data_IF_063134107598
#
_entry.id   IF_063134107598
#
_cell.length_a   1.000
_cell.length_b   1.000
_cell.length_c   1.000
_cell.angle_alpha   90.00
_cell.angle_beta   90.00
_cell.angle_gamma   90.00
#
_symmetry.space_group_name_H-M   'P 1'
#
loop_
_entity.id
_entity.type
_entity.pdbx_description
1 polymer ?
#
# COMPACT_ATOMS: atom_id res chain seq x y z
N UNK A 1 -8.22 -57.94 9.30
CA UNK A 1 -7.52 -56.66 8.54
C UNK A 1 -9.23 -55.87 8.75
N UNK A 2 -9.65 -54.87 8.95
CA UNK A 2 -8.61 -54.33 9.96
C UNK A 2 -9.88 -53.29 10.81
N UNK A 3 -9.36 -52.75 12.34
CA UNK A 3 -9.96 -51.64 12.62
C UNK A 3 -11.11 -51.12 12.82
N UNK A 4 -11.63 -51.57 13.72
CA UNK A 4 -11.39 -51.38 15.67
C UNK A 4 -10.42 -50.35 15.99
N UNK A 5 -11.49 -49.18 16.14
CA UNK A 5 -11.36 -47.81 17.34
C UNK A 5 -12.23 -47.58 18.10
N UNK A 6 -12.34 -47.57 19.20
CA UNK A 6 -13.90 -47.48 19.47
C UNK A 6 -14.77 -47.15 19.93
N UNK A 7 -16.10 -47.00 19.31
CA UNK A 7 -17.31 -46.01 19.85
C UNK A 7 -18.17 -46.65 20.87
N UNK A 8 -17.61 -46.97 22.09
CA UNK A 8 -18.53 -47.28 23.04
C UNK A 8 -18.66 -47.42 24.56
N UNK A 9 -18.67 -46.26 24.76
CA UNK A 9 -19.45 -45.97 25.92
C UNK A 9 -20.68 -45.22 25.76
N UNK A 10 -22.20 -45.58 26.07
CA UNK A 10 -23.64 -45.40 26.73
C UNK A 10 -24.52 -44.33 25.99
N UNK A 11 -25.30 -44.55 25.60
CA UNK A 11 -26.45 -44.62 25.92
C UNK A 11 -27.12 -44.11 27.54
N UNK A 12 -27.96 -43.59 27.53
CA UNK A 12 -28.84 -43.08 28.96
C UNK A 12 -27.66 -41.93 29.45
N UNK A 13 -27.93 -40.74 29.45
CA UNK A 13 -28.37 -39.52 30.25
C UNK A 13 -27.03 -38.91 31.17
N UNK A 14 -26.00 -39.47 31.66
CA UNK A 14 -25.37 -39.24 32.78
C UNK A 14 -23.77 -38.74 32.10
N UNK A 15 -23.61 -37.56 31.67
CA UNK A 15 -22.02 -37.00 31.31
C UNK A 15 -21.53 -37.18 32.28
N UNK A 16 -20.53 -38.05 33.07
CA UNK A 16 -19.47 -37.99 33.67
C UNK A 16 -18.58 -36.57 33.84
N UNK A 17 -18.06 -35.55 34.52
CA UNK A 17 -16.97 -34.90 34.80
C UNK A 17 -16.04 -35.54 34.11
N UNK A 18 -15.64 -36.31 34.28
CA UNK A 18 -14.33 -36.91 33.09
C UNK A 18 -14.32 -36.82 32.15
N UNK A 19 -15.04 -37.08 31.29
CA UNK A 19 -16.06 -36.96 29.88
C UNK A 19 -15.66 -35.80 29.02
N UNK A 20 -16.54 -34.42 30.11
CA UNK A 20 -16.41 -33.06 29.83
C UNK A 20 -14.83 -32.63 29.62
N UNK A 21 -13.90 -32.98 30.62
CA UNK A 21 -12.36 -33.02 30.57
C UNK A 21 -11.94 -33.36 29.38
N UNK A 22 -12.06 -34.65 29.27
CA UNK A 22 -11.11 -35.31 28.25
C UNK A 22 -11.72 -34.57 26.61
N UNK A 23 -13.50 -34.14 26.50
CA UNK A 23 -13.17 -33.39 25.42
C UNK A 23 -12.97 -31.86 25.06
N UNK A 24 -13.10 -31.31 26.43
CA UNK A 24 -11.90 -30.01 26.82
C UNK A 24 -10.99 -30.07 26.06
N UNK A 25 -10.15 -30.62 26.78
CA UNK A 25 -8.68 -31.57 26.73
C UNK A 25 -8.54 -31.80 24.71
N UNK A 26 -9.23 -32.38 23.94
CA UNK A 26 -9.08 -32.68 22.57
C UNK A 26 -8.94 -31.08 22.25
N UNK A 27 -9.98 -30.38 22.39
CA UNK A 27 -10.33 -29.55 21.31
C UNK A 27 -9.15 -28.45 21.69
N UNK A 28 -8.57 -28.25 23.01
CA UNK A 28 -7.49 -27.51 23.41
C UNK A 28 -6.32 -27.94 22.27
N UNK A 29 -6.07 -29.33 22.12
CA UNK A 29 -5.10 -29.75 21.62
C UNK A 29 -5.11 -29.71 20.00
N UNK A 30 -6.12 -29.34 19.50
CA UNK A 30 -6.44 -29.22 17.86
C UNK A 30 -6.25 -27.53 17.78
N UNK A 31 -6.96 -26.72 18.62
CA UNK A 31 -6.95 -24.81 18.48
C UNK A 31 -5.54 -24.65 18.88
N UNK A 32 -4.65 -25.28 19.88
CA UNK A 32 -3.36 -25.39 20.20
C UNK A 32 -1.87 -25.92 18.95
N UNK A 33 -2.73 -26.57 18.28
CA UNK A 33 -2.09 -27.24 17.18
C UNK A 33 -2.17 -26.15 15.40
N UNK A 34 -3.02 -25.24 15.58
CA UNK A 34 -3.81 -24.55 14.87
C UNK A 34 -2.86 -23.25 14.39
N UNK A 35 -2.66 -22.42 15.51
CA UNK A 35 -2.59 -21.49 16.02
C UNK A 35 -0.80 -20.77 16.52
N UNK A 36 -0.15 -20.98 15.33
CA UNK A 36 1.19 -19.49 15.03
C UNK A 36 1.69 -19.90 13.57
N UNK A 37 0.78 -19.54 12.66
CA UNK A 37 1.83 -19.48 11.01
C UNK A 37 2.77 -17.77 11.81
N UNK A 38 4.10 -18.38 12.25
CA UNK A 38 5.16 -17.65 11.83
C UNK A 38 5.09 -16.68 10.51
N UNK A 39 4.67 -15.59 10.45
CA UNK A 39 4.67 -14.46 9.36
C UNK A 39 6.13 -14.82 9.10
N UNK A 40 6.92 -15.69 7.62
CA UNK A 40 8.22 -15.84 7.43
C UNK A 40 8.54 -14.44 6.73
N UNK A 41 9.37 -13.82 7.45
CA UNK A 41 9.74 -12.77 6.49
C UNK A 41 10.03 -12.80 5.14
N UNK A 42 9.31 -12.91 4.14
CA UNK A 42 9.74 -13.25 2.72
C UNK A 42 10.56 -12.23 2.72
N UNK A 43 11.88 -12.42 1.88
CA UNK A 43 12.94 -11.51 1.42
C UNK A 43 12.27 -11.39 0.24
N UNK A 44 11.31 -10.29 -0.37
CA UNK A 44 11.19 -9.89 -1.69
C UNK A 44 12.25 -9.97 -2.52
N UNK A 45 12.10 -11.41 -3.11
CA UNK A 45 12.93 -11.96 -4.54
C UNK A 45 12.58 -10.61 -5.54
N UNK A 46 13.40 -9.94 -5.91
CA UNK A 46 13.35 -8.65 -7.31
C UNK A 46 13.35 -9.85 -8.28
N UNK A 47 11.62 -8.96 -9.20
CA UNK A 47 11.52 -9.93 -9.99
C UNK A 47 12.33 -9.74 -10.97
N UNK A 48 12.87 -10.67 -11.80
CA UNK A 48 13.53 -11.02 -12.79
C UNK A 48 13.64 -10.03 -14.12
N UNK A 49 14.79 -8.86 -14.00
CA UNK A 49 14.36 -8.47 -15.66
C UNK A 49 14.60 -8.84 -16.50
N UNK A 50 12.77 -8.33 -17.29
CA UNK A 50 12.43 -8.32 -18.69
C UNK A 50 13.69 -7.93 -19.33
N UNK A 51 14.83 -8.46 -20.33
CA UNK A 51 15.78 -7.45 -21.14
C UNK A 51 14.97 -6.61 -22.00
N UNK A 52 13.49 -6.26 -21.78
CA UNK A 52 13.10 -5.22 -22.59
C UNK A 52 13.02 -4.22 -21.57
N UNK A 53 13.08 -4.05 -20.66
CA UNK A 53 12.93 -3.02 -19.26
C UNK A 53 14.70 -2.58 -19.02
N UNK A 54 15.44 -3.48 -19.21
CA UNK A 54 16.37 -3.50 -18.93
C UNK A 54 17.21 -2.69 -19.59
N UNK A 55 16.71 -2.90 -21.25
CA UNK A 55 17.40 -1.73 -22.54
C UNK A 55 16.58 -0.73 -22.10
N UNK A 56 15.46 -0.21 -21.81
CA UNK A 56 15.04 0.72 -21.23
C UNK A 56 15.67 1.57 -20.38
N UNK A 57 15.93 1.10 -19.45
CA UNK A 57 16.89 1.51 -18.27
C UNK A 57 18.48 1.81 -19.11
N UNK A 58 19.19 1.07 -19.59
CA UNK A 58 20.36 1.53 -20.28
C UNK A 58 20.04 2.89 -21.20
N UNK A 59 19.09 2.34 -22.14
CA UNK A 59 18.45 3.83 -23.29
C UNK A 59 18.72 5.06 -22.66
N UNK A 60 18.14 4.98 -20.83
CA UNK A 60 18.00 6.65 -20.42
C UNK A 60 19.23 6.77 -20.07
N UNK A 61 20.61 6.28 -20.14
CA UNK A 61 21.91 6.72 -19.52
C UNK A 61 22.19 5.85 -18.24
N UNK A 62 21.55 5.33 -17.31
CA UNK A 62 22.08 5.25 -16.40
C UNK A 62 22.95 3.65 -16.27
N UNK A 63 23.72 3.58 -15.19
CA UNK A 63 24.96 2.20 -15.39
C UNK A 63 24.48 1.38 -14.16
N UNK A 64 24.81 0.03 -14.19
CA UNK A 64 24.08 -0.49 -14.37
C UNK A 64 24.03 -0.72 -12.35
N UNK A 65 25.12 -0.22 -11.86
CA UNK A 65 24.79 0.17 -10.59
C UNK A 65 23.79 1.20 -10.29
N UNK A 66 23.35 2.59 -11.22
CA UNK A 66 21.93 2.64 -10.70
C UNK A 66 20.70 2.56 -11.17
N UNK A 67 20.78 1.33 -12.11
CA UNK A 67 20.35 0.51 -12.37
C UNK A 67 19.80 -0.63 -11.15
N UNK A 68 20.31 -1.14 -10.71
CA UNK A 68 20.10 -2.22 -9.55
C UNK A 68 19.81 -0.97 -8.29
N UNK A 69 20.43 0.44 -7.93
CA UNK A 69 19.52 0.89 -6.80
C UNK A 69 18.38 0.94 -7.20
N UNK A 70 18.00 1.52 -8.21
CA UNK A 70 16.73 1.90 -8.58
C UNK A 70 15.76 1.12 -8.89
N UNK A 71 15.97 -0.29 -8.98
CA UNK A 71 15.20 -1.55 -9.21
C UNK A 71 15.00 -1.87 -7.67
N UNK A 72 16.05 -1.89 -7.04
CA UNK A 72 15.68 -2.23 -5.64
C UNK A 72 14.70 -1.13 -5.06
N UNK A 73 14.76 0.08 -4.52
CA UNK A 73 13.84 1.06 -4.51
C UNK A 73 12.40 1.16 -5.31
N UNK A 74 12.32 0.91 -6.06
CA UNK A 74 11.22 0.72 -6.78
C UNK A 74 10.41 -0.05 -6.27
N UNK A 75 11.16 -1.98 -6.31
CA UNK A 75 10.09 -2.74 -5.74
C UNK A 75 9.59 -2.59 -4.14
N UNK A 76 10.67 -1.98 -3.41
CA UNK A 76 10.36 -1.77 -2.16
C UNK A 76 8.82 -0.71 -2.02
N UNK A 77 9.39 0.46 -2.65
CA UNK A 77 8.15 1.60 -2.91
C UNK A 77 6.48 0.61 -3.66
N UNK A 78 7.23 -0.55 -4.82
CA UNK A 78 5.89 -1.00 -4.87
C UNK A 78 4.89 -1.69 -3.74
N UNK A 79 5.73 -2.74 -2.71
CA UNK A 79 5.36 -3.46 -1.57
C UNK A 79 4.44 -2.06 -0.62
N UNK A 80 4.93 -0.67 -0.33
CA UNK A 80 4.78 0.08 0.23
C UNK A 80 3.54 0.43 0.21
N UNK A 81 3.28 0.83 -1.81
CA UNK A 81 1.85 1.35 -2.24
C UNK A 81 1.09 0.10 -2.07
N UNK A 82 1.23 -0.61 -2.32
CA UNK A 82 0.25 -2.17 -2.00
C UNK A 82 -0.16 -2.63 -0.46
N UNK A 83 0.92 -2.37 0.49
CA UNK A 83 0.58 -2.37 1.73
C UNK A 83 -0.51 -0.85 2.14
N UNK A 84 0.06 0.01 1.56
CA UNK A 84 -1.12 1.02 1.86
C UNK A 84 -2.09 1.20 1.33
N UNK A 85 -2.59 0.63 -0.06
CA UNK A 85 -3.84 0.52 -0.33
C UNK A 85 -4.79 -0.22 0.33
N UNK A 86 -3.89 -1.35 0.73
CA UNK A 86 -4.66 -2.46 2.21
C UNK A 86 -5.06 -1.94 3.18
N UNK A 87 -4.14 -0.77 3.96
CA UNK A 87 -4.30 0.07 5.04
C UNK A 87 -5.19 0.95 5.35
N UNK A 88 -5.78 1.71 3.81
CA UNK A 88 -6.44 2.97 3.42
C UNK A 88 -7.80 2.20 3.55
N UNK A 89 -8.03 1.00 3.61
CA UNK A 89 -9.16 0.66 3.50
C UNK A 89 -9.88 -0.32 4.75
N UNK A 90 -8.87 -0.47 5.43
CA UNK A 90 -9.16 -1.10 7.18
C UNK A 90 -10.84 -0.68 7.95
N UNK A 91 -9.93 1.00 7.71
CA UNK A 91 -11.26 1.46 8.55
C UNK A 91 -11.92 2.87 8.34
N UNK A 92 -13.39 3.29 7.93
CA UNK A 92 -14.00 4.07 7.82
C UNK A 92 -13.05 5.65 7.84
N UNK A 93 -12.17 5.77 8.57
CA UNK A 93 -11.67 7.08 8.66
C UNK A 93 -10.15 7.38 8.01
N UNK A 94 -9.70 6.28 7.90
CA UNK A 94 -8.47 6.06 6.45
C UNK A 94 -9.16 5.86 5.23
N UNK A 95 -10.21 5.79 5.26
CA UNK A 95 -10.91 5.56 3.61
C UNK A 95 -11.12 6.83 3.38
N UNK A 96 -12.01 7.90 4.25
CA UNK A 96 -12.06 8.74 4.41
C UNK A 96 -11.07 10.00 3.83
N UNK A 97 -9.92 9.90 4.54
CA UNK A 97 -8.96 10.14 3.75
C UNK A 97 -8.47 9.94 2.52
N UNK A 98 -8.21 9.03 1.99
CA UNK A 98 -7.98 8.68 0.58
C UNK A 98 -9.31 9.01 -0.33
N UNK A 99 -9.65 9.13 -0.16
CA UNK A 99 -11.22 9.64 -0.60
C UNK A 99 -11.12 11.02 -0.97
N UNK A 100 -10.69 11.65 0.05
CA UNK A 100 -10.42 13.13 0.05
C UNK A 100 -9.25 13.26 -0.59
N UNK A 101 -8.25 13.03 -0.51
CA UNK A 101 -6.70 13.27 -1.52
C UNK A 101 -6.26 12.78 -2.46
N UNK A 102 -6.75 11.30 -2.51
CA UNK A 102 -6.73 10.27 -4.28
C UNK A 102 -5.57 9.85 -3.81
N UNK A 103 -5.01 9.72 -2.29
CA UNK A 103 -3.12 9.25 -1.99
C UNK A 103 -3.08 8.00 -2.55
N UNK A 104 -3.88 7.25 -2.10
CA UNK A 104 -3.18 5.90 -3.33
C UNK A 104 -3.71 5.69 -4.48
N UNK A 105 -4.21 6.50 -5.51
CA UNK A 105 -4.04 6.85 -6.99
C UNK A 105 -2.96 7.38 -7.33
N UNK A 106 -2.82 8.81 -6.33
CA UNK A 106 -1.42 9.33 -6.55
C UNK A 106 -0.24 8.62 -6.42
N UNK A 107 0.10 8.29 -5.37
CA UNK A 107 1.13 6.93 -5.06
C UNK A 107 1.33 5.89 -5.94
N UNK A 108 0.66 5.46 -6.59
CA UNK A 108 0.39 4.71 -7.85
C UNK A 108 0.82 5.36 -9.75
N UNK A 109 0.11 6.63 -9.34
CA UNK A 109 0.32 7.41 -10.62
C UNK A 109 2.25 7.78 -10.63
N UNK A 110 3.04 8.61 -9.62
CA UNK A 110 4.20 8.76 -9.07
C UNK A 110 4.63 7.70 -9.54
N UNK A 111 4.42 6.46 -9.03
CA UNK A 111 5.07 5.01 -9.29
C UNK A 111 5.70 4.77 -10.72
N UNK A 112 4.22 4.92 -11.39
CA UNK A 112 4.63 4.76 -12.91
C UNK A 112 5.10 5.82 -13.51
N UNK A 113 4.96 6.93 -13.22
CA UNK A 113 5.96 8.07 -14.01
C UNK A 113 7.19 7.79 -13.86
N UNK A 114 7.81 7.73 -12.28
CA UNK A 114 9.15 6.64 -12.18
C UNK A 114 9.86 6.01 -13.04
N UNK A 115 8.83 5.03 -13.20
CA UNK A 115 9.33 3.97 -13.76
C UNK A 115 9.35 4.28 -15.94
N UNK A 116 8.49 4.97 -16.01
CA UNK A 116 8.86 5.73 -17.41
C UNK A 116 10.19 6.33 -17.68
N UNK A 117 10.53 7.63 -16.12
CA UNK A 117 11.20 8.24 -16.46
C UNK A 117 11.98 8.13 -15.13
N UNK A 118 13.24 7.05 -15.25
CA UNK A 118 14.18 6.70 -13.60
C UNK A 118 14.91 7.59 -13.51
N UNK A 119 15.30 8.39 -14.61
CA UNK A 119 16.49 9.31 -14.37
C UNK A 119 16.04 10.67 -13.28
N UNK A 120 14.61 11.06 -13.13
CA UNK A 120 14.19 12.17 -12.46
C UNK A 120 13.67 10.76 -11.58
N UNK A 121 14.03 10.01 -10.39
CA UNK A 121 14.47 9.35 -9.00
C UNK A 121 14.30 10.44 -8.34
N UNK A 122 15.39 11.22 -7.99
CA UNK A 122 16.02 12.34 -7.44
C UNK A 122 14.77 13.59 -7.10
N UNK A 123 13.84 13.86 -8.15
CA UNK A 123 13.06 14.83 -7.83
C UNK A 123 11.55 14.33 -7.14
N UNK A 124 11.76 12.60 -6.46
CA UNK A 124 10.91 12.25 -5.88
C UNK A 124 11.15 11.65 -4.26
N UNK A 125 12.65 12.23 -3.95
CA UNK A 125 12.93 11.99 -2.68
C UNK A 125 12.28 11.87 -1.47
N UNK A 126 11.53 12.99 -1.59
CA UNK A 126 10.79 13.28 -0.26
C UNK A 126 9.84 12.01 -0.31
N UNK A 127 9.23 11.52 -1.40
CA UNK A 127 8.14 10.51 -1.27
C UNK A 127 8.67 8.94 -0.94
N UNK A 128 9.89 9.05 -1.91
CA UNK A 128 10.40 7.56 -1.53
C UNK A 128 10.92 7.32 0.19
N UNK A 129 11.23 8.43 0.40
CA UNK A 129 12.08 7.50 1.69
C UNK A 129 11.49 8.79 2.69
N UNK A 130 10.74 9.61 2.66
CA UNK A 130 9.78 10.19 3.55
C UNK A 130 8.55 9.67 3.96
N UNK A 131 7.59 10.43 2.89
CA UNK A 131 6.12 10.62 3.08
C UNK A 131 5.60 9.27 2.77
N UNK A 132 5.90 8.52 2.25
CA UNK A 132 5.17 7.26 1.61
C UNK A 132 5.66 5.96 3.11
N UNK A 133 6.53 5.70 3.20
CA UNK A 133 7.21 4.62 3.98
C UNK A 133 6.68 5.11 5.38
N UNK A 134 6.91 6.64 6.45
CA UNK A 134 5.90 6.67 7.34
C UNK A 134 4.27 6.83 7.27
N UNK A 135 3.68 7.17 6.09
CA UNK A 135 2.18 6.61 6.27
C UNK A 135 1.77 5.37 5.99
N UNK A 136 2.87 4.57 5.29
CA UNK A 136 2.46 2.99 5.71
C UNK A 136 2.66 2.90 7.02
N UNK A 137 3.82 3.15 7.54
CA UNK A 137 4.28 2.54 9.23
C UNK A 137 3.21 3.25 10.16
N UNK A 138 2.91 4.55 9.83
CA UNK A 138 1.61 5.45 10.54
C UNK A 138 0.56 4.33 10.88
N UNK A 139 -0.05 4.42 9.45
CA UNK A 139 -1.21 3.66 9.22
C UNK A 139 -1.52 2.07 9.91
N UNK A 140 -0.33 1.44 9.59
CA UNK A 140 -0.27 0.06 10.17
C UNK A 140 -0.32 -0.24 12.08
N UNK A 141 0.28 1.44 12.79
CA UNK A 141 0.01 1.45 14.07
C UNK A 141 -1.22 1.59 13.92
N UNK A 142 -1.69 2.35 13.52
CA UNK A 142 -3.32 2.96 13.71
C UNK A 142 -4.34 1.52 13.63
N UNK A 143 -4.12 0.90 12.47
CA UNK A 143 -5.01 -0.17 12.32
C UNK A 143 -5.00 -0.67 13.86
N UNK A 144 -3.38 -1.36 14.24
CA UNK A 144 -3.33 -2.25 15.03
C UNK A 144 -3.68 -1.75 16.51
N UNK A 145 -3.27 -0.41 16.57
CA UNK A 145 -4.49 0.49 17.80
C UNK A 145 -6.01 0.38 18.04
N UNK A 146 -6.56 0.50 16.75
CA UNK A 146 -7.60 0.78 16.49
C UNK A 146 -8.95 -0.39 16.38
N UNK A 147 -7.99 -1.58 16.44
CA UNK A 147 -8.77 -3.09 16.71
C UNK A 147 -8.07 -3.47 18.02
N UNK A 148 -7.74 -2.89 19.06
CA UNK A 148 -7.70 -3.58 20.67
C UNK A 148 -8.96 -3.26 21.07
N UNK A 149 -9.25 -4.42 21.80
CA UNK A 149 -10.64 -4.77 22.62
C UNK A 149 -10.89 -3.60 23.61
N UNK A 150 -9.65 -3.27 24.49
CA UNK A 150 -10.02 -2.64 25.47
C UNK A 150 -9.06 -1.10 25.19
N UNK A 151 -9.59 0.03 25.12
CA UNK A 151 -9.12 1.13 24.65
C UNK A 151 -9.69 2.30 26.05
N UNK A 152 -8.84 3.12 26.39
CA UNK A 152 -9.24 4.46 27.35
C UNK A 152 -9.51 5.81 26.43
N UNK A 153 -9.50 6.92 27.18
CA UNK A 153 -9.44 8.33 26.96
C UNK A 153 -8.24 8.37 25.91
N UNK A 154 -7.17 8.47 26.81
CA UNK A 154 -5.88 8.62 26.29
C UNK A 154 -5.34 8.18 24.56
N UNK A 155 -5.79 6.53 24.45
CA UNK A 155 -6.04 6.34 23.41
C UNK A 155 -6.69 6.47 22.24
N UNK A 156 -7.48 6.78 22.58
CA UNK A 156 -8.71 7.47 21.55
C UNK A 156 -8.23 8.91 21.22
N UNK A 157 -7.36 9.96 22.11
CA UNK A 157 -6.92 11.23 21.86
C UNK A 157 -5.92 10.77 20.63
N UNK A 158 -4.84 9.39 21.36
CA UNK A 158 -4.02 9.50 20.25
C UNK A 158 -4.49 9.03 18.74
N UNK A 159 -4.85 8.19 18.93
CA UNK A 159 -5.85 7.95 17.45
C UNK A 159 -6.26 9.16 16.56
N UNK A 160 -7.17 10.05 17.50
CA UNK A 160 -7.28 10.96 16.46
C UNK A 160 -6.06 11.92 16.33
N UNK A 161 -4.90 12.36 16.93
CA UNK A 161 -3.97 12.81 16.45
C UNK A 161 -3.19 12.13 15.64
N UNK A 162 -2.84 10.83 15.48
CA UNK A 162 -2.20 9.74 14.46
C UNK A 162 -3.42 10.18 13.01
N UNK A 163 -4.62 10.04 13.30
CA UNK A 163 -5.35 10.00 12.38
C UNK A 163 -5.72 11.92 11.38
N UNK A 164 -5.32 12.61 11.97
CA UNK A 164 -4.60 13.92 11.35
C UNK A 164 -3.16 14.24 10.96
N UNK A 165 -2.37 13.45 11.55
CA UNK A 165 -1.37 13.36 10.90
C UNK A 165 -0.98 12.28 9.66
N UNK A 166 -1.84 11.10 9.20
CA UNK A 166 -2.09 10.49 8.22
C UNK A 166 -2.57 11.13 7.22
N UNK A 167 -3.50 12.35 7.74
CA UNK A 167 -4.23 12.72 6.63
C UNK A 167 -3.33 14.17 6.21
N UNK A 168 -2.69 14.74 6.57
CA UNK A 168 -1.46 15.51 6.25
C UNK A 168 -0.16 14.59 5.34
N UNK A 169 -0.05 13.54 5.36
CA UNK A 169 0.90 12.87 5.07
C UNK A 169 0.19 12.47 3.77
N UNK A 170 -0.86 12.06 3.91
CA UNK A 170 -1.86 11.42 2.43
C UNK A 170 -1.71 12.79 1.57
N UNK A 171 -1.78 14.06 2.02
CA UNK A 171 -2.02 15.23 1.47
C UNK A 171 -0.73 15.50 0.54
N UNK A 172 0.44 15.17 1.84
CA UNK A 172 1.61 15.30 1.04
C UNK A 172 2.13 14.67 -0.14
N UNK A 173 1.61 12.98 -0.55
CA UNK A 173 1.85 12.24 -0.82
C UNK A 173 1.11 12.58 -2.39
N UNK A 174 0.28 13.01 -2.74
CA UNK A 174 -0.74 13.76 -3.69
C UNK A 174 -0.03 15.14 -3.86
N UNK A 175 0.50 16.10 -3.50
CA UNK A 175 1.96 17.00 -3.49
C UNK A 175 2.71 16.71 -4.45
N UNK A 176 3.33 15.19 -3.61
CA UNK A 176 4.68 15.14 -4.68
C UNK A 176 4.17 14.22 -5.79
N UNK A 177 3.00 13.80 -6.25
CA UNK A 177 2.78 13.55 -7.58
C UNK A 177 2.54 14.70 -8.60
N UNK A 178 1.99 15.40 -8.23
CA UNK A 178 1.39 17.28 -8.76
C UNK A 178 2.94 17.78 -9.27
N UNK A 179 3.61 17.52 -8.46
CA UNK A 179 4.75 18.37 -8.38
C UNK A 179 5.38 17.90 -9.72
N UNK A 180 5.54 16.28 -9.34
CA UNK A 180 6.21 15.61 -10.20
C UNK A 180 5.61 15.98 -11.60
N UNK A 181 4.58 15.34 -11.74
CA UNK A 181 3.83 16.15 -13.18
C UNK A 181 3.89 17.71 -13.29
N UNK A 182 3.95 18.55 -12.85
CA UNK A 182 4.01 20.28 -13.21
C UNK A 182 4.72 20.12 -14.87
N UNK A 183 5.70 19.79 -14.90
CA UNK A 183 6.70 20.22 -16.20
C UNK A 183 6.01 20.02 -17.29
N UNK A 184 5.05 18.59 -17.23
CA UNK A 184 4.21 18.31 -18.32
C UNK A 184 2.93 18.97 -18.63
N UNK A 185 2.09 19.47 -17.60
CA UNK A 185 0.98 20.26 -17.30
C UNK A 185 1.01 21.56 -17.64
N UNK A 186 2.30 22.41 -17.60
CA UNK A 186 2.92 23.45 -18.30
C UNK A 186 3.45 23.61 -19.54
N UNK A 187 3.65 22.57 -20.45
CA UNK A 187 4.02 22.32 -21.88
C UNK A 187 2.27 21.97 -22.35
N UNK A 188 1.65 21.20 -21.27
CA UNK A 188 0.30 21.18 -22.05
C UNK A 188 -0.12 22.88 -21.95
N UNK A 189 -0.28 23.58 -21.28
CA UNK A 189 -0.79 24.83 -21.17
C UNK A 189 -0.40 26.10 -22.25
N UNK A 190 1.15 25.53 -22.43
CA UNK A 190 1.22 26.07 -23.51
C UNK A 190 1.26 25.85 -24.68
N UNK A 191 0.95 24.63 -25.01
CA UNK A 191 0.38 24.03 -26.46
C UNK A 191 -1.43 24.36 -26.30
N UNK A 192 -2.20 24.23 -25.11
CA UNK A 192 -3.44 24.55 -25.43
C UNK A 192 -3.21 26.55 -25.63
N UNK A 193 -2.46 26.74 -25.30
CA UNK A 193 -2.46 28.42 -25.52
C UNK A 193 -2.47 28.84 -27.19
N UNK A 194 -1.59 28.23 -27.84
CA UNK A 194 -0.56 27.90 -28.86
C UNK A 194 -2.10 27.95 -30.25
N UNK A 195 -2.76 26.42 -29.97
CA UNK A 195 -3.77 25.86 -30.53
C UNK A 195 -5.26 27.08 -30.20
N UNK A 196 -5.32 27.59 -28.65
CA UNK A 196 -6.56 28.66 -29.07
C UNK A 196 -6.29 29.94 -29.62
N UNK A 197 -4.55 30.28 -30.39
CA UNK A 197 -4.62 31.67 -30.59
C UNK A 197 -4.87 30.89 -31.98
N UNK A 198 -4.31 30.03 -32.45
CA UNK A 198 -4.44 29.30 -34.11
C UNK A 198 -5.89 29.45 -34.59
N UNK A 199 -6.83 28.88 -33.56
CA UNK A 199 -8.37 28.90 -33.72
C UNK A 199 -8.79 30.37 -33.90
N UNK A 200 -8.11 31.44 -32.98
CA UNK A 200 -9.02 33.09 -32.98
C UNK A 200 -8.42 33.33 -34.17
N UNK A 201 -7.12 32.99 -34.81
CA UNK A 201 -6.64 33.81 -36.09
C UNK A 201 -7.60 33.08 -37.23
N UNK A 202 -7.79 31.92 -37.49
CA UNK A 202 -8.66 31.24 -38.24
C UNK A 202 -10.03 31.84 -38.09
N UNK A 203 -11.03 32.06 -37.07
CA UNK A 203 -11.99 32.58 -37.20
C UNK A 203 -11.94 33.58 -37.78
N UNK A 204 -11.30 34.72 -37.31
CA UNK A 204 -10.97 36.25 -37.84
C UNK A 204 -10.67 36.42 -39.50
N UNK A 205 -10.36 35.58 -39.81
CA UNK A 205 -9.65 35.30 -41.25
C UNK A 205 -11.22 34.61 -42.20
N UNK A 206 -12.11 34.31 -41.32
CA UNK A 206 -13.48 33.74 -42.04
C UNK A 206 -14.10 34.85 -42.05
N UNK A 207 -14.06 35.76 -41.17
CA UNK A 207 -14.92 36.83 -40.99
C UNK A 207 -14.34 38.29 -41.62
N UNK A 208 -13.57 38.14 -42.76
CA UNK A 208 -13.16 38.99 -43.87
C UNK A 208 -13.48 39.02 -44.88
#
# INVERSE_FOLDING_TARGET
MSLLFGLLLIHNGHFSIVTIVLVIGTILVIWGLSGSSKKKTAKTEIPDLSSKLETHYIKSGMTPSEINFFRQTMNQTKLEIEELQQNMQQTAKLKAVDLRHDTVKAAKALFKALVKEPNRLHEASQFLYTHLPNLVDLTNKYIEINDHEIKNKQTYEKLEESSQIIDQLAHLISQDYQQFVSDDLEDLDVEISVAKQSLKRDNEEKHQ
#
